data_IF_488355488354
#
_entry.id   IF_488355488354
#
_cell.length_a   1.000
_cell.length_b   1.000
_cell.length_c   1.000
_cell.angle_alpha   90.00
_cell.angle_beta   90.00
_cell.angle_gamma   90.00
#
_symmetry.space_group_name_H-M   'P 1'
#
loop_
_entity.id
_entity.type
_entity.pdbx_description
1 polymer ?
#
# COMPACT_ATOMS: atom_id res chain seq x y z
N UNK A 1 -46.45 10.00 -56.15
CA UNK A 1 -47.47 9.98 -54.63
C UNK A 1 -46.49 9.21 -54.12
N UNK A 2 -46.16 9.66 -52.44
CA UNK A 2 -46.21 8.58 -51.50
C UNK A 2 -45.26 7.71 -51.06
N UNK A 3 -44.17 7.03 -49.84
CA UNK A 3 -44.13 7.64 -48.94
C UNK A 3 -43.13 7.02 -48.31
N UNK A 4 -42.04 7.77 -47.15
CA UNK A 4 -40.77 6.77 -46.67
C UNK A 4 -42.01 6.28 -45.29
N UNK A 5 -40.92 5.28 -45.59
CA UNK A 5 -40.60 5.01 -43.92
C UNK A 5 -39.08 3.75 -43.70
N UNK A 6 -38.02 4.69 -42.99
CA UNK A 6 -37.12 3.89 -42.07
C UNK A 6 -37.96 2.98 -41.27
N UNK A 7 -36.58 1.74 -41.15
CA UNK A 7 -36.44 1.19 -39.68
C UNK A 7 -35.22 0.60 -40.03
N UNK A 8 -34.61 1.18 -39.13
CA UNK A 8 -32.93 1.04 -38.20
C UNK A 8 -33.57 0.44 -37.66
N UNK A 9 -33.07 -1.13 -37.92
CA UNK A 9 -32.57 -2.00 -36.62
C UNK A 9 -31.26 -2.01 -35.99
N UNK A 10 -30.83 -1.00 -35.04
CA UNK A 10 -29.71 -0.69 -34.75
C UNK A 10 -29.76 -2.45 -33.40
N UNK A 11 -29.25 -2.90 -34.10
CA UNK A 11 -28.71 -4.57 -32.80
C UNK A 11 -27.72 -3.46 -32.01
N UNK A 12 -28.53 -3.33 -30.76
CA UNK A 12 -27.94 -2.94 -29.79
C UNK A 12 -26.95 -4.35 -29.49
N UNK A 13 -25.55 -4.67 -29.79
CA UNK A 13 -25.57 -5.34 -28.68
C UNK A 13 -24.70 -4.80 -27.11
N UNK A 14 -26.06 -5.38 -26.35
CA UNK A 14 -25.93 -5.56 -24.80
C UNK A 14 -25.21 -6.46 -24.26
N UNK A 15 -23.59 -6.58 -24.96
CA UNK A 15 -22.85 -7.29 -24.19
C UNK A 15 -23.07 -6.93 -22.90
N UNK A 16 -23.66 -7.92 -22.15
CA UNK A 16 -23.20 -7.73 -20.62
C UNK A 16 -22.24 -8.73 -20.29
N UNK A 17 -21.15 -8.36 -20.20
CA UNK A 17 -19.92 -8.67 -19.27
C UNK A 17 -20.89 -8.78 -18.14
N UNK A 18 -21.53 -9.75 -18.17
CA UNK A 18 -21.58 -10.35 -16.37
C UNK A 18 -20.06 -10.12 -15.61
N UNK A 19 -20.32 -8.89 -15.03
CA UNK A 19 -18.68 -8.72 -14.20
C UNK A 19 -19.18 -9.67 -12.92
N UNK A 20 -18.53 -10.77 -13.39
CA UNK A 20 -18.18 -11.62 -12.11
C UNK A 20 -17.59 -11.28 -11.10
N UNK A 21 -18.40 -11.00 -9.97
CA UNK A 21 -17.95 -9.95 -8.62
C UNK A 21 -16.70 -11.10 -8.36
N UNK A 22 -15.49 -9.76 -8.10
CA UNK A 22 -14.58 -10.65 -7.54
C UNK A 22 -14.15 -11.46 -6.45
N UNK A 23 -13.85 -12.06 -5.67
CA UNK A 23 -13.63 -12.97 -4.70
C UNK A 23 -14.17 -11.94 -3.11
N UNK A 24 -13.57 -10.53 -3.26
CA UNK A 24 -13.40 -10.04 -2.24
C UNK A 24 -14.84 -9.39 -2.18
N UNK A 25 -15.59 -8.92 -3.06
CA UNK A 25 -17.17 -8.53 -2.76
C UNK A 25 -18.15 -9.50 -2.52
N UNK A 26 -18.95 -8.79 -2.05
CA UNK A 26 -20.49 -9.62 -2.05
C UNK A 26 -20.84 -9.77 -2.60
N UNK A 27 -21.00 -8.54 -3.49
CA UNK A 27 -21.64 -8.42 -4.98
C UNK A 27 -21.02 -7.90 -5.69
N UNK A 28 -21.76 -7.36 -6.97
CA UNK A 28 -21.10 -6.53 -8.22
C UNK A 28 -21.16 -5.02 -7.87
N UNK A 29 -22.45 -4.40 -6.84
CA UNK A 29 -22.94 -3.38 -6.67
C UNK A 29 -21.48 -2.69 -6.01
N UNK A 30 -21.04 -3.55 -4.45
CA UNK A 30 -20.01 -3.41 -3.77
C UNK A 30 -18.59 -3.01 -4.43
N UNK A 31 -18.29 -3.92 -5.28
CA UNK A 31 -17.16 -4.01 -6.24
C UNK A 31 -17.00 -2.71 -7.02
N UNK A 32 -18.27 -1.79 -8.00
CA UNK A 32 -18.57 -0.87 -8.61
C UNK A 32 -18.89 0.25 -7.47
N UNK A 33 -19.10 -0.04 -6.20
CA UNK A 33 -19.18 1.21 -5.72
C UNK A 33 -17.37 1.54 -5.00
N UNK A 34 -17.19 0.25 -4.64
CA UNK A 34 -15.49 0.52 -4.40
C UNK A 34 -14.74 1.14 -5.40
N UNK A 35 -14.90 0.24 -6.42
CA UNK A 35 -13.91 1.18 -7.89
C UNK A 35 -14.18 2.80 -7.66
N UNK A 36 -15.75 3.22 -7.90
CA UNK A 36 -16.15 4.71 -7.97
C UNK A 36 -15.68 5.76 -6.27
N UNK A 37 -15.29 5.16 -5.69
CA UNK A 37 -15.37 5.77 -4.59
C UNK A 37 -13.66 5.86 -4.22
N UNK A 38 -12.96 4.55 -4.61
CA UNK A 38 -11.63 4.73 -4.42
C UNK A 38 -10.80 4.34 -5.56
N UNK A 39 -10.96 3.96 -6.82
CA UNK A 39 -10.30 3.66 -8.15
C UNK A 39 -9.98 4.92 -8.67
N UNK A 40 -10.59 6.09 -8.32
CA UNK A 40 -10.72 7.36 -9.28
C UNK A 40 -9.88 7.93 -8.72
N UNK A 41 -9.89 8.10 -7.32
CA UNK A 41 -8.81 8.99 -6.79
C UNK A 41 -7.37 8.71 -6.67
N UNK A 42 -6.67 9.69 -6.99
CA UNK A 42 -4.96 9.95 -6.75
C UNK A 42 -5.00 9.48 -4.56
N UNK A 43 -3.57 8.61 -4.29
CA UNK A 43 -3.30 8.22 -3.50
C UNK A 43 -2.15 8.53 -3.22
N UNK A 44 -2.02 8.85 -1.63
CA UNK A 44 -0.40 8.76 -1.37
C UNK A 44 0.18 7.48 -0.85
N UNK A 45 1.07 6.79 -0.86
CA UNK A 45 1.79 5.62 -0.13
C UNK A 45 1.37 6.42 1.70
N UNK A 46 0.76 6.16 2.40
CA UNK A 46 0.92 6.16 3.95
C UNK A 46 1.89 5.39 4.85
N UNK A 47 2.89 4.35 3.60
CA UNK A 47 3.99 4.01 4.23
C UNK A 47 5.08 3.65 3.60
N UNK A 48 6.47 3.50 3.87
CA UNK A 48 6.92 3.30 2.94
C UNK A 48 6.51 1.10 2.68
N UNK A 49 6.49 0.94 1.19
CA UNK A 49 6.12 -0.07 0.97
C UNK A 49 7.29 -1.07 0.34
N UNK A 50 7.36 -2.64 0.54
CA UNK A 50 8.31 -3.79 0.72
C UNK A 50 7.63 -4.58 -0.05
N UNK A 51 7.73 -4.39 -1.28
CA UNK A 51 6.79 -5.63 -2.30
C UNK A 51 7.87 -6.80 -1.74
N UNK A 52 6.94 -8.20 -2.33
CA UNK A 52 7.58 -9.52 -2.47
C UNK A 52 8.04 -9.17 -4.00
N UNK A 53 8.69 -10.13 -4.46
CA UNK A 53 8.59 -9.86 -5.82
C UNK A 53 7.84 -10.99 -6.42
N UNK A 54 6.40 -11.37 -7.49
CA UNK A 54 5.37 -11.73 -7.84
C UNK A 54 5.65 -12.16 -9.17
N UNK A 55 5.08 -12.99 -9.86
CA UNK A 55 4.94 -14.06 -11.32
C UNK A 55 3.61 -12.43 -11.97
N UNK A 56 4.32 -11.19 -12.75
CA UNK A 56 2.90 -10.78 -12.78
C UNK A 56 3.78 -9.11 -12.41
N UNK A 57 4.38 -8.71 -11.61
CA UNK A 57 4.69 -7.60 -10.47
C UNK A 57 5.57 -7.33 -9.26
N UNK A 58 4.53 -6.60 -8.49
CA UNK A 58 5.10 -6.49 -6.77
C UNK A 58 3.79 -7.40 -6.41
N UNK A 59 3.65 -7.57 -5.27
CA UNK A 59 3.09 -8.08 -3.80
C UNK A 59 3.05 -7.83 -2.98
N UNK A 60 2.42 -6.97 -2.10
CA UNK A 60 1.72 -6.68 -0.84
C UNK A 60 1.11 -7.53 0.04
N UNK A 61 1.30 -8.07 1.17
CA UNK A 61 0.59 -9.16 1.81
C UNK A 61 -0.01 -8.62 3.35
N UNK A 62 -1.19 -8.03 2.88
CA UNK A 62 -2.07 -7.44 4.02
C UNK A 62 -2.79 -8.55 5.36
N UNK A 63 -2.49 -9.98 4.71
CA UNK A 63 -3.20 -11.17 5.16
C UNK A 63 -2.43 -11.36 6.16
N UNK A 64 -0.79 -11.48 6.02
CA UNK A 64 -0.10 -11.98 6.84
C UNK A 64 0.14 -13.31 6.65
N UNK A 65 -0.13 -13.78 5.89
CA UNK A 65 -0.72 -15.59 5.59
C UNK A 65 -0.10 -16.35 4.74
N UNK A 66 1.13 -15.42 4.25
CA UNK A 66 1.90 -15.68 3.47
C UNK A 66 3.67 -15.73 4.28
N UNK A 67 4.05 -17.05 4.75
CA UNK A 67 5.32 -17.01 5.20
C UNK A 67 6.41 -16.79 4.19
N UNK A 68 7.35 -15.96 4.98
CA UNK A 68 8.18 -15.33 4.24
C UNK A 68 9.20 -16.63 3.56
N UNK A 69 9.11 -18.06 3.95
CA UNK A 69 9.59 -18.99 3.35
C UNK A 69 9.40 -19.90 2.56
N UNK A 70 7.81 -18.86 1.85
CA UNK A 70 6.95 -19.81 1.32
C UNK A 70 6.89 -18.99 0.27
N UNK A 71 7.92 -17.82 -0.61
CA UNK A 71 8.66 -17.29 -1.40
C UNK A 71 9.68 -17.82 -1.41
N UNK A 72 10.71 -19.02 -2.08
CA UNK A 72 11.58 -18.94 -2.38
C UNK A 72 12.40 -17.61 -3.07
N UNK A 73 11.51 -15.94 -3.17
CA UNK A 73 12.03 -15.57 -4.22
C UNK A 73 12.32 -14.09 -3.38
N UNK A 74 13.46 -13.74 -2.45
CA UNK A 74 13.27 -12.16 -2.29
C UNK A 74 12.60 -10.94 -1.81
N UNK A 75 12.48 -10.47 -0.36
CA UNK A 75 12.01 -9.29 -0.78
C UNK A 75 12.31 -8.44 -1.89
N UNK A 76 11.56 -7.91 -2.95
CA UNK A 76 11.52 -7.33 -3.74
C UNK A 76 13.52 -6.18 -3.58
N UNK A 77 14.23 -6.42 -4.62
CA UNK A 77 15.45 -5.05 -4.42
C UNK A 77 14.76 -3.59 -4.49
N UNK A 78 13.15 -3.63 -4.77
CA UNK A 78 12.64 -2.35 -4.80
C UNK A 78 12.18 -1.99 -3.42
N UNK A 79 12.53 -0.60 -2.61
CA UNK A 79 11.71 -0.31 -1.75
C UNK A 79 10.83 1.33 -2.58
N UNK A 80 9.50 0.61 -2.08
CA UNK A 80 8.71 1.96 -2.59
C UNK A 80 8.53 3.18 -1.72
N UNK A 81 8.92 4.52 -1.98
CA UNK A 81 8.98 5.40 -0.90
C UNK A 81 7.11 6.11 -0.07
N UNK A 82 7.31 6.23 1.06
CA UNK A 82 6.35 6.79 1.74
C UNK A 82 6.51 8.37 0.63
N UNK A 83 4.47 8.42 0.40
CA UNK A 83 4.05 10.07 -0.27
C UNK A 83 4.47 9.44 -1.78
N UNK A 84 4.93 8.28 -2.39
CA UNK A 84 4.73 7.81 -3.54
C UNK A 84 3.05 8.01 -3.86
N UNK A 85 3.25 8.44 -5.05
CA UNK A 85 2.05 8.82 -5.87
C UNK A 85 1.65 7.08 -6.25
N UNK A 86 0.50 7.00 -5.47
CA UNK A 86 -0.33 5.42 -5.94
C UNK A 86 -1.78 5.63 -6.18
N UNK A 87 -2.14 4.96 -7.45
CA UNK A 87 -3.46 4.85 -8.21
C UNK A 87 -3.84 3.31 -7.85
N UNK A 88 -4.95 2.82 -7.01
CA UNK A 88 -5.90 1.98 -7.32
C UNK A 88 -6.55 2.08 -8.75
N UNK A 89 -5.90 0.52 -9.39
CA UNK A 89 -6.72 0.24 -10.96
C UNK A 89 -7.65 -0.31 -11.43
N UNK A 90 -7.51 -1.72 -10.49
CA UNK A 90 -8.53 -2.64 -11.07
C UNK A 90 -8.18 -3.53 -9.71
N UNK A 91 -9.50 -4.49 -9.49
CA UNK A 91 -9.62 -5.53 -8.52
C UNK A 91 -9.46 -6.78 -9.02
N UNK A 92 -8.66 -7.83 -8.50
CA UNK A 92 -8.73 -9.28 -8.57
C UNK A 92 -9.47 -10.28 -7.58
N UNK A 93 -9.36 -11.22 -7.53
CA UNK A 93 -10.44 -12.29 -6.86
C UNK A 93 -9.92 -12.12 -5.28
N UNK A 94 -8.52 -12.04 -5.07
CA UNK A 94 -7.99 -11.77 -4.20
C UNK A 94 -7.16 -10.92 -3.46
N UNK A 95 -7.07 -9.63 -4.39
CA UNK A 95 -6.19 -8.89 -4.22
C UNK A 95 -6.52 -7.31 -5.28
N UNK A 96 -6.48 -6.07 -4.42
CA UNK A 96 -6.53 -4.69 -5.47
C UNK A 96 -5.14 -4.67 -6.17
N UNK A 97 -5.42 -4.23 -7.13
CA UNK A 97 -4.51 -3.70 -7.95
C UNK A 97 -4.32 -2.34 -7.85
N UNK A 98 -2.85 -2.08 -8.05
CA UNK A 98 -2.41 -0.58 -7.56
C UNK A 98 -1.23 -0.47 -8.99
N UNK A 99 -0.74 0.99 -9.27
CA UNK A 99 -0.23 1.22 -9.74
C UNK A 99 0.77 2.43 -9.40
N UNK A 100 2.15 2.94 -8.90
CA UNK A 100 2.97 3.95 -8.37
C UNK A 100 3.17 4.34 -9.24
N UNK A 101 3.18 5.73 -9.26
CA UNK A 101 3.90 6.62 -10.41
C UNK A 101 5.75 7.11 -10.35
N UNK A 102 6.34 6.25 -11.56
CA UNK A 102 7.12 6.79 -11.75
C UNK A 102 8.25 4.54 -11.53
N UNK A 103 7.10 3.68 -11.13
CA UNK A 103 7.37 2.31 -11.50
C UNK A 103 6.80 1.66 -12.59
N UNK A 104 6.97 0.85 -13.36
CA UNK A 104 6.37 0.26 -14.44
C UNK A 104 5.69 -1.12 -14.11
N UNK A 105 5.28 -1.67 -12.41
CA UNK A 105 4.98 -2.64 -12.61
C UNK A 105 4.17 -2.81 -11.74
N UNK A 106 3.03 -3.42 -11.61
CA UNK A 106 1.61 -3.45 -10.86
C UNK A 106 1.78 -4.30 -9.88
N UNK A 107 1.62 -3.29 -8.35
CA UNK A 107 1.24 -4.15 -7.42
C UNK A 107 -0.13 -4.84 -7.29
N UNK A 108 -0.10 -5.78 -6.63
CA UNK A 108 -0.93 -6.88 -6.40
C UNK A 108 -1.08 -6.57 -4.62
N UNK A 109 -2.04 -5.91 -4.26
CA UNK A 109 -2.01 -5.67 -2.46
C UNK A 109 -3.45 -6.91 -2.12
N UNK A 110 -2.98 -8.33 -2.00
CA UNK A 110 -3.61 -9.24 -1.21
C UNK A 110 -4.46 -8.73 0.01
N UNK A 111 -5.42 -8.87 -0.25
CA UNK A 111 -6.70 -8.76 1.23
C UNK A 111 -7.14 -9.79 1.68
N UNK A 112 -6.85 -9.87 3.00
CA UNK A 112 -8.04 -10.51 3.44
C UNK A 112 -9.07 -10.97 4.21
N UNK A 113 -9.98 -9.79 3.31
CA UNK A 113 -11.45 -9.53 3.31
C UNK A 113 -12.18 -10.40 2.24
N UNK A 114 -12.83 -11.32 2.24
CA UNK A 114 -13.35 -12.01 1.19
C UNK A 114 -15.09 -12.15 1.31
N UNK A 115 -15.91 -11.67 0.60
CA UNK A 115 -17.22 -11.68 0.37
C UNK A 115 -17.55 -10.11 0.82
N UNK A 116 -16.41 -9.02 1.09
CA UNK A 116 -16.79 -8.06 2.34
C UNK A 116 -17.64 -6.92 1.34
N UNK A 117 -17.99 -5.67 2.11
CA UNK A 117 -18.51 -4.52 1.43
C UNK A 117 -17.71 -3.77 0.90
N UNK A 118 -17.65 -2.43 0.12
CA UNK A 118 -17.37 -1.55 -0.51
C UNK A 118 -16.02 -0.94 0.62
N UNK A 119 -16.65 -0.62 1.98
CA UNK A 119 -15.87 0.02 3.32
C UNK A 119 -15.15 -0.85 3.77
N UNK A 120 -15.30 -2.55 3.79
CA UNK A 120 -14.50 -3.58 4.63
C UNK A 120 -12.92 -3.65 3.91
N UNK A 121 -13.18 -3.27 2.37
CA UNK A 121 -12.43 -3.53 1.37
C UNK A 121 -11.27 -2.22 1.41
N UNK A 122 -12.00 -1.21 1.68
CA UNK A 122 -11.54 -0.02 1.73
C UNK A 122 -10.60 0.54 3.58
N UNK A 123 -11.13 -0.44 4.55
CA UNK A 123 -10.29 -0.01 5.75
C UNK A 123 -9.25 -0.69 5.36
N UNK A 124 -9.14 -1.98 4.92
CA UNK A 124 -8.11 -2.77 4.71
C UNK A 124 -6.79 -2.35 4.12
N UNK A 125 -7.59 -1.66 2.83
CA UNK A 125 -6.31 -1.57 2.04
C UNK A 125 -5.76 0.05 2.41
N UNK A 126 -7.08 0.59 3.10
CA UNK A 126 -6.98 1.76 3.58
C UNK A 126 -5.21 2.48 4.63
N UNK A 127 -5.14 1.29 5.17
CA UNK A 127 -3.85 1.56 5.70
C UNK A 127 -2.49 1.79 5.11
N UNK A 128 -2.44 1.54 4.01
CA UNK A 128 -1.26 1.96 3.09
C UNK A 128 -1.71 3.44 2.17
N UNK A 129 -2.91 4.11 2.44
CA UNK A 129 -3.11 4.76 1.68
C UNK A 129 -3.17 6.33 2.29
N UNK A 130 -2.61 7.44 1.75
CA UNK A 130 -3.04 8.38 2.38
C UNK A 130 -3.93 9.43 1.40
N UNK A 131 -4.78 10.30 1.72
CA UNK A 131 -5.81 11.02 0.58
C UNK A 131 -4.95 12.46 0.44
N UNK A 132 -3.75 12.90 1.30
CA UNK A 132 -3.07 14.22 1.31
C UNK A 132 -1.74 13.28 1.01
N UNK A 133 -0.58 14.55 0.47
CA UNK A 133 0.75 14.30 0.39
C UNK A 133 1.40 14.36 1.93
N UNK A 134 1.92 13.03 2.49
CA UNK A 134 2.10 12.97 3.88
C UNK A 134 3.52 13.22 4.30
N UNK A 135 4.44 14.16 3.38
CA UNK A 135 5.54 15.04 3.44
C UNK A 135 5.26 16.16 4.13
N UNK A 136 4.20 16.86 3.90
CA UNK A 136 4.37 18.11 4.46
C UNK A 136 3.87 18.39 5.82
N UNK A 137 3.28 16.29 6.45
CA UNK A 137 3.86 16.79 8.71
C UNK A 137 5.16 16.04 8.51
N UNK A 138 6.02 16.19 7.80
CA UNK A 138 7.35 15.79 7.92
C UNK A 138 7.76 17.60 8.27
N UNK A 139 8.83 17.31 9.40
CA UNK A 139 9.50 18.48 9.77
C UNK A 139 10.36 18.85 8.84
N UNK A 140 10.66 20.25 8.10
CA UNK A 140 11.72 20.68 7.02
C UNK A 140 12.74 20.18 6.87
N UNK A 141 13.44 19.84 8.61
CA UNK A 141 14.64 19.52 8.64
C UNK A 141 15.08 18.19 8.51
N UNK A 142 14.05 17.09 8.48
CA UNK A 142 13.73 15.99 8.01
C UNK A 142 13.22 15.16 6.63
N UNK A 143 12.67 16.08 6.08
CA UNK A 143 12.48 15.86 4.66
C UNK A 143 13.45 15.06 3.84
N UNK A 144 14.18 15.58 4.22
CA UNK A 144 15.39 15.48 2.82
C UNK A 144 16.01 13.83 3.06
N UNK A 145 16.02 13.56 4.90
CA UNK A 145 16.59 12.23 4.99
C UNK A 145 15.01 11.06 4.36
N UNK A 146 13.98 11.27 4.92
CA UNK A 146 12.75 10.60 4.92
C UNK A 146 12.64 10.26 3.00
N UNK A 147 13.27 11.43 2.11
CA UNK A 147 12.91 11.88 1.21
C UNK A 147 14.37 10.38 0.77
N UNK A 148 15.29 10.87 0.89
CA UNK A 148 16.51 9.83 0.42
C UNK A 148 16.78 8.60 1.08
N UNK A 149 15.48 8.15 1.86
CA UNK A 149 15.66 6.43 2.63
C UNK A 149 16.73 6.55 3.63
N UNK A 150 17.22 7.62 4.45
CA UNK A 150 18.34 7.74 5.16
C UNK A 150 17.09 8.46 6.98
N UNK A 151 18.13 7.89 8.01
CA UNK A 151 17.88 8.32 9.30
C UNK A 151 18.76 9.06 9.88
N UNK A 152 18.35 9.89 10.59
CA UNK A 152 19.49 10.80 11.33
C UNK A 152 18.75 10.62 12.85
N UNK A 153 19.36 11.07 13.71
CA UNK A 153 19.27 11.32 15.07
C UNK A 153 18.34 12.38 14.73
N UNK A 154 17.63 12.65 15.97
CA UNK A 154 16.59 13.20 16.15
C UNK A 154 15.21 13.22 15.13
N UNK A 155 15.01 12.44 14.56
CA UNK A 155 13.88 11.76 13.44
C UNK A 155 12.90 11.11 14.54
N UNK A 156 11.41 11.36 14.51
CA UNK A 156 10.84 11.12 15.25
C UNK A 156 10.20 9.71 14.79
N UNK A 157 9.77 8.56 15.69
CA UNK A 157 9.54 7.46 14.82
C UNK A 157 8.51 7.21 14.10
N UNK A 158 7.33 8.71 13.74
CA UNK A 158 6.83 8.51 12.65
C UNK A 158 7.36 8.86 11.28
N UNK A 159 8.69 10.08 11.21
CA UNK A 159 9.41 10.01 9.96
C UNK A 159 10.12 8.64 10.06
N UNK A 160 10.56 8.16 10.98
CA UNK A 160 11.20 6.87 11.03
C UNK A 160 10.29 6.04 9.96
N UNK A 161 9.58 5.68 10.59
CA UNK A 161 8.32 4.57 9.54
C UNK A 161 8.12 5.08 7.99
N UNK A 162 8.21 6.75 7.95
CA UNK A 162 8.40 7.49 6.49
C UNK A 162 9.40 6.97 5.99
N UNK A 163 10.88 7.26 6.38
CA UNK A 163 11.80 6.58 5.70
C UNK A 163 12.16 5.39 5.43
N UNK A 164 11.95 4.34 6.09
CA UNK A 164 12.25 3.47 6.37
C UNK A 164 10.88 1.91 6.14
N UNK A 165 9.85 2.84 6.34
CA UNK A 165 8.97 1.83 6.68
C UNK A 165 8.75 1.02 8.28
N UNK A 166 7.46 0.29 8.35
CA UNK A 166 7.52 -0.92 9.42
C UNK A 166 8.49 -1.40 9.59
N UNK A 167 9.41 -1.41 10.91
CA UNK A 167 10.53 -2.06 11.06
C UNK A 167 10.25 -4.01 11.44
N UNK A 168 11.10 -4.69 11.05
CA UNK A 168 11.02 -5.97 10.59
C UNK A 168 10.35 -6.42 12.43
N UNK A 169 10.83 -6.21 13.44
CA UNK A 169 10.51 -6.16 14.80
C UNK A 169 10.92 -4.98 15.64
N UNK A 170 9.88 -4.53 16.49
CA UNK A 170 9.95 -3.66 17.63
C UNK A 170 9.62 -4.08 18.94
N UNK A 171 10.27 -3.59 19.90
CA UNK A 171 11.19 -4.14 21.18
C UNK A 171 10.46 -3.00 21.94
N UNK A 172 10.34 -2.28 22.58
CA UNK A 172 9.53 -1.62 23.58
C UNK A 172 10.05 -1.77 25.11
N UNK A 173 10.99 -0.59 25.85
CA UNK A 173 11.20 -0.90 27.04
C UNK A 173 11.15 0.29 28.20
N UNK A 174 10.56 0.29 29.54
CA UNK A 174 10.41 1.20 30.28
C UNK A 174 11.96 1.59 30.80
N UNK A 175 12.56 2.76 30.79
CA UNK A 175 13.93 3.26 31.20
C UNK A 175 13.37 4.17 32.48
N UNK A 176 14.33 4.34 33.20
CA UNK A 176 14.38 5.65 34.07
C UNK A 176 14.03 7.30 33.46
N UNK A 177 14.09 7.60 32.31
CA UNK A 177 14.13 8.70 31.76
C UNK A 177 13.38 8.37 30.68
N UNK A 178 12.05 7.51 30.93
CA UNK A 178 10.78 7.43 29.59
C UNK A 178 10.57 6.19 29.22
N UNK A 179 10.83 6.24 27.75
CA UNK A 179 10.56 4.17 26.76
C UNK A 179 12.06 4.41 26.08
N UNK A 180 12.67 3.46 26.00
CA UNK A 180 13.82 3.05 25.30
C UNK A 180 12.82 1.61 24.01
N UNK A 181 13.05 2.36 23.03
CA UNK A 181 12.69 1.28 21.80
C UNK A 181 14.07 1.15 21.13
N UNK A 182 13.98 -0.28 20.71
CA UNK A 182 14.73 -0.96 19.92
C UNK A 182 14.48 -1.26 18.72
N UNK A 183 14.63 -0.89 16.96
CA UNK A 183 13.65 -1.50 16.17
C UNK A 183 14.19 -1.91 15.26
N UNK A 184 14.05 -2.89 14.52
CA UNK A 184 15.15 -4.20 13.92
C UNK A 184 14.55 -3.84 12.42
N UNK A 185 15.39 -3.88 11.63
CA UNK A 185 15.43 -3.59 10.03
C UNK A 185 16.35 -4.76 9.27
N UNK A 186 16.00 -4.48 8.22
CA UNK A 186 16.73 -5.30 6.78
C UNK A 186 16.83 -7.01 7.22
N UNK A 187 16.49 -7.41 7.82
CA UNK A 187 17.12 -9.07 8.48
C UNK A 187 17.84 -8.81 9.16
N UNK A 188 17.75 -7.94 10.59
CA UNK A 188 18.58 -7.98 11.33
C UNK A 188 19.70 -6.95 11.08
N UNK A 189 19.99 -6.67 9.74
CA UNK A 189 21.49 -6.12 9.47
C UNK A 189 21.32 -4.20 10.32
N UNK A 190 20.27 -4.35 10.71
CA UNK A 190 20.63 -2.66 11.44
C UNK A 190 19.59 -2.65 12.44
N UNK A 191 19.89 -1.93 13.60
CA UNK A 191 19.64 -1.72 14.82
C UNK A 191 19.06 -0.58 15.01
N UNK A 192 17.42 0.41 15.13
CA UNK A 192 17.77 1.48 15.17
C UNK A 192 16.55 1.42 16.73
N UNK A 193 17.70 2.15 17.37
CA UNK A 193 17.39 2.78 18.94
C UNK A 193 17.11 4.18 19.33
N UNK A 194 15.42 4.25 19.55
CA UNK A 194 14.82 5.67 19.46
C UNK A 194 14.31 5.71 21.34
N UNK A 195 14.39 6.87 22.01
CA UNK A 195 14.37 7.08 23.35
C UNK A 195 13.03 8.14 23.29
N UNK A 196 11.71 8.08 24.17
CA UNK A 196 10.91 8.73 23.96
C UNK A 196 10.47 9.11 22.58
N UNK A 197 10.56 7.74 22.03
CA UNK A 197 10.19 8.07 20.01
C UNK A 197 10.55 8.75 19.46
N UNK A 198 11.98 9.22 19.67
CA UNK A 198 12.70 9.86 18.78
C UNK A 198 14.25 8.85 18.37
N UNK A 199 14.57 9.20 17.50
CA UNK A 199 15.99 8.23 17.16
C UNK A 199 16.92 8.93 18.10
N UNK A 200 18.00 8.24 18.87
CA UNK A 200 19.27 8.49 19.16
C UNK A 200 20.27 8.21 18.97
N UNK A 201 20.40 6.53 18.15
CA UNK A 201 21.20 6.17 17.93
C UNK A 201 21.06 4.85 16.72
N UNK A 202 22.03 4.22 16.26
CA UNK A 202 21.48 3.33 15.37
C UNK A 202 23.12 2.30 14.79
N UNK A 203 22.89 0.76 14.79
CA UNK A 203 24.25 0.45 14.72
C UNK A 203 24.02 -0.68 13.09
N UNK A 204 24.72 -0.86 12.82
CA UNK A 204 24.78 -1.79 11.20
C UNK A 204 25.56 -2.91 12.27
N UNK A 205 24.93 -4.30 12.01
CA UNK A 205 25.68 -5.31 12.08
C UNK A 205 26.10 -6.20 10.52
#
# INVERSE_FOLDING_TARGET
>A
MRQYQLSIVLSLLLGISACSSSGLFRSAAHEQTFREQFGQRQWYTAITLRPYAHPGGYLIDLTGTIAEEQFDTYRAATSIPFGSRIRLIDVANDAVLARIEGYDEVLRILVSTQRGTADDVANEVGILLSPDPPLPAVRAAMRDFVARHQIARGMSWREVYMSWGQPDKAQVMPSSSGTLEEWVYFDKRMHLFLENGYVTNWQQM
#
